data_IF_668473988944
#
_entry.id   IF_668473988944
#
_cell.length_a   1.000
_cell.length_b   1.000
_cell.length_c   1.000
_cell.angle_alpha   90.00
_cell.angle_beta   90.00
_cell.angle_gamma   90.00
#
_symmetry.space_group_name_H-M   'P 1'
#
loop_
_entity.id
_entity.type
_entity.pdbx_description
1 polymer ?
#
# COMPACT_ATOMS: atom_id res chain seq x y z
N UNK A 1 -11.68 22.80 -40.24
CA UNK A 1 -12.20 21.29 -39.94
C UNK A 1 -11.23 20.21 -39.68
N UNK A 2 -11.48 20.65 -38.13
CA UNK A 2 -10.15 19.41 -37.29
C UNK A 2 -11.27 17.89 -37.04
N UNK A 3 -10.47 17.09 -37.75
CA UNK A 3 -10.74 15.76 -37.34
C UNK A 3 -10.71 15.50 -36.30
N UNK A 4 -11.74 15.45 -35.65
CA UNK A 4 -11.93 14.35 -34.27
C UNK A 4 -11.73 12.84 -34.51
N UNK A 5 -10.37 13.10 -33.74
CA UNK A 5 -10.03 11.48 -33.81
C UNK A 5 -11.16 10.55 -32.70
N UNK A 6 -11.68 9.51 -33.05
CA UNK A 6 -12.38 8.73 -32.87
C UNK A 6 -11.19 7.67 -31.15
N UNK A 7 -12.42 8.10 -30.93
CA UNK A 7 -12.83 7.40 -29.34
C UNK A 7 -12.59 5.64 -29.22
N UNK A 8 -11.38 4.85 -30.53
CA UNK A 8 -11.02 3.78 -30.23
C UNK A 8 -9.87 3.30 -30.17
N UNK A 9 -9.52 3.34 -28.89
CA UNK A 9 -8.09 2.51 -28.63
C UNK A 9 -7.57 2.49 -26.82
N UNK A 10 -8.84 1.94 -26.38
CA UNK A 10 -8.71 2.27 -25.17
C UNK A 10 -9.26 0.03 -24.61
N UNK A 11 -8.43 -0.94 -26.22
CA UNK A 11 -8.04 -1.59 -25.27
C UNK A 11 -7.10 -1.76 -24.29
N UNK A 12 -7.47 -1.90 -23.09
CA UNK A 12 -6.14 -2.36 -22.43
C UNK A 12 -5.27 -3.13 -22.62
N UNK A 13 -4.16 -3.21 -22.56
CA UNK A 13 -3.24 -4.08 -23.03
C UNK A 13 -3.20 -4.75 -22.03
N UNK A 14 -3.39 -6.04 -22.17
CA UNK A 14 -3.29 -7.07 -20.94
C UNK A 14 -2.23 -8.02 -20.48
N UNK A 15 -0.94 -6.77 -21.20
CA UNK A 15 0.02 -7.59 -20.55
C UNK A 15 0.59 -7.11 -19.75
N UNK A 16 1.61 -7.45 -19.06
CA UNK A 16 2.94 -6.60 -17.99
C UNK A 16 3.73 -6.16 -18.90
N UNK A 17 3.63 -4.65 -18.37
CA UNK A 17 4.58 -3.71 -18.52
C UNK A 17 5.55 -3.47 -17.80
N UNK A 18 7.05 -3.65 -18.05
CA UNK A 18 8.06 -3.51 -16.80
C UNK A 18 8.93 -2.51 -17.64
N UNK A 19 9.08 -1.80 -16.59
CA UNK A 19 10.29 -0.73 -17.44
C UNK A 19 12.00 -0.90 -17.50
N UNK A 20 12.47 -1.17 -18.35
CA UNK A 20 13.76 -1.79 -18.99
C UNK A 20 14.73 -1.45 -17.49
N UNK A 21 14.18 -0.12 -16.38
CA UNK A 21 15.54 -0.01 -15.07
C UNK A 21 14.84 -0.52 -13.99
N UNK A 22 13.32 -1.00 -14.27
CA UNK A 22 12.88 -1.67 -13.04
C UNK A 22 13.75 -3.12 -12.84
N UNK A 23 13.70 -2.98 -11.42
CA UNK A 23 14.76 -4.59 -10.57
C UNK A 23 13.29 -6.00 -10.12
N UNK A 24 12.76 -6.41 -11.39
CA UNK A 24 11.78 -7.18 -10.84
C UNK A 24 12.36 -8.95 -10.60
N UNK A 25 11.98 -9.39 -9.24
CA UNK A 25 12.16 -10.88 -9.59
C UNK A 25 11.56 -11.91 -10.17
N UNK A 26 12.36 -12.77 -11.13
CA UNK A 26 11.49 -13.58 -12.10
C UNK A 26 10.46 -14.36 -11.23
N UNK A 27 10.96 -14.53 -10.04
CA UNK A 27 9.88 -15.27 -8.86
C UNK A 27 8.15 -14.36 -8.54
N UNK A 28 8.68 -13.38 -8.88
CA UNK A 28 7.19 -12.38 -8.44
C UNK A 28 6.18 -12.57 -9.56
N UNK A 29 5.04 -12.91 -9.28
CA UNK A 29 3.74 -12.88 -9.63
C UNK A 29 2.91 -11.32 -9.80
N UNK A 30 3.11 -11.17 -11.41
CA UNK A 30 2.05 -10.37 -11.77
C UNK A 30 1.06 -10.43 -12.27
N UNK A 31 -0.06 -10.09 -12.24
CA UNK A 31 -0.98 -9.99 -12.85
C UNK A 31 -1.35 -9.56 -14.47
N UNK A 32 -1.79 -9.57 -15.53
CA UNK A 32 -2.34 -8.82 -16.48
C UNK A 32 -2.47 -7.64 -16.55
N UNK A 33 -2.00 -6.42 -17.21
CA UNK A 33 -2.13 -5.24 -17.02
C UNK A 33 -1.32 -4.53 -15.95
N UNK A 34 -0.49 -5.52 -15.49
CA UNK A 34 0.47 -4.49 -14.32
C UNK A 34 1.53 -3.65 -15.14
N UNK A 35 1.61 -2.67 -14.52
CA UNK A 35 2.78 -1.90 -14.98
C UNK A 35 3.76 -1.79 -13.72
N UNK A 36 4.98 -1.55 -14.24
CA UNK A 36 6.17 -1.14 -13.08
C UNK A 36 7.04 -0.04 -13.87
N UNK A 37 6.98 0.95 -12.83
CA UNK A 37 7.96 2.01 -13.32
C UNK A 37 8.70 1.73 -13.02
N UNK A 38 10.20 2.72 -13.87
CA UNK A 38 11.41 2.75 -13.48
C UNK A 38 12.19 3.05 -12.51
N UNK A 39 13.15 2.41 -11.74
CA UNK A 39 13.88 1.97 -10.72
C UNK A 39 13.08 1.30 -9.57
N UNK A 40 11.77 0.82 -9.41
CA UNK A 40 10.89 0.32 -8.83
C UNK A 40 11.84 -1.94 -8.84
N UNK A 41 11.72 -2.17 -7.67
CA UNK A 41 11.82 -3.19 -6.91
C UNK A 41 11.06 -3.90 -6.53
N UNK A 42 10.85 -5.09 -7.23
CA UNK A 42 10.01 -5.88 -6.79
C UNK A 42 10.27 -7.44 -6.27
N UNK A 43 10.31 -7.64 -5.29
CA UNK A 43 10.93 -9.27 -4.56
C UNK A 43 10.36 -10.23 -5.00
N UNK A 44 11.24 -11.26 -4.86
CA UNK A 44 10.99 -13.10 -4.57
C UNK A 44 9.63 -13.20 -4.41
N UNK A 45 9.03 -12.91 -3.09
CA UNK A 45 7.84 -13.31 -2.66
C UNK A 45 6.76 -12.65 -3.25
N UNK A 46 6.74 -11.21 -4.16
CA UNK A 46 5.36 -10.89 -4.40
C UNK A 46 4.82 -10.67 -5.32
N UNK A 47 2.91 -10.84 -4.87
CA UNK A 47 2.19 -11.17 -5.97
C UNK A 47 1.58 -9.84 -5.96
N UNK A 48 1.16 -9.26 -7.10
CA UNK A 48 0.28 -8.27 -7.55
C UNK A 48 -0.75 -8.44 -8.19
N UNK A 49 -2.00 -8.60 -8.17
CA UNK A 49 -3.34 -8.54 -8.85
C UNK A 49 -3.44 -7.54 -10.04
N UNK A 50 -4.28 -7.86 -10.95
CA UNK A 50 -4.35 -7.52 -12.24
C UNK A 50 -4.67 -5.96 -12.09
N UNK A 51 -3.94 -5.13 -13.56
CA UNK A 51 -4.55 -3.78 -13.52
C UNK A 51 -3.67 -2.63 -12.24
N UNK A 52 -2.85 -3.46 -11.74
CA UNK A 52 -2.24 -2.78 -10.27
C UNK A 52 -0.91 -1.39 -11.77
N UNK A 53 -1.04 -0.57 -11.45
CA UNK A 53 -0.01 0.64 -11.38
C UNK A 53 1.33 0.61 -10.26
N UNK A 54 2.50 0.50 -10.81
CA UNK A 54 3.24 0.53 -9.59
C UNK A 54 4.16 1.98 -10.39
N UNK A 55 4.61 3.25 -9.72
CA UNK A 55 5.17 4.10 -10.05
C UNK A 55 7.15 3.90 -10.18
N UNK A 56 7.50 4.72 -10.22
CA UNK A 56 8.81 4.67 -10.26
C UNK A 56 9.45 4.86 -9.25
N UNK A 57 10.11 4.28 -8.82
CA UNK A 57 11.15 4.13 -7.48
C UNK A 57 10.44 3.79 -6.49
N UNK A 58 9.56 2.76 -6.31
CA UNK A 58 8.85 1.90 -5.51
C UNK A 58 9.50 0.36 -5.11
N UNK A 59 9.33 0.21 -4.17
CA UNK A 59 9.97 -0.95 -3.34
C UNK A 59 9.01 -1.80 -2.71
N UNK A 60 8.90 -3.00 -3.04
CA UNK A 60 7.97 -4.21 -2.61
C UNK A 60 8.73 -5.02 -2.31
N UNK A 61 8.88 -5.57 -0.88
CA UNK A 61 9.66 -6.81 -0.66
C UNK A 61 9.32 -7.41 0.53
N UNK A 62 9.19 -8.89 0.47
CA UNK A 62 8.81 -9.42 1.79
C UNK A 62 7.58 -10.84 0.88
N UNK A 63 7.09 -11.36 1.96
CA UNK A 63 5.75 -12.05 1.71
C UNK A 63 4.81 -10.72 1.12
N UNK A 64 4.83 -10.31 0.34
CA UNK A 64 3.78 -9.46 -0.05
C UNK A 64 2.68 -9.94 -0.83
N UNK A 65 1.07 -9.74 -0.59
CA UNK A 65 0.04 -9.66 -1.68
C UNK A 65 -1.41 -8.23 -1.99
N UNK A 66 -1.05 -7.87 -2.86
CA UNK A 66 -1.59 -7.13 -3.61
C UNK A 66 -2.38 -7.22 -4.89
N UNK A 67 -3.79 -7.07 -4.51
CA UNK A 67 -4.74 -6.60 -5.06
C UNK A 67 -5.09 -6.70 -6.48
N UNK A 68 -6.15 -6.41 -7.11
CA UNK A 68 -6.24 -5.97 -8.26
C UNK A 68 -6.46 -4.03 -8.07
N UNK A 69 -6.37 -3.68 -9.32
CA UNK A 69 -6.52 -2.05 -9.52
C UNK A 69 -6.08 -1.05 -8.41
N UNK A 70 -4.91 -1.74 -7.94
CA UNK A 70 -4.04 0.02 -6.68
C UNK A 70 -3.21 0.18 -8.15
N UNK A 71 -3.20 1.59 -7.05
CA UNK A 71 -2.21 2.79 -7.86
C UNK A 71 -1.38 3.09 -6.67
N UNK A 72 0.18 2.79 -6.42
CA UNK A 72 1.01 3.07 -6.02
C UNK A 72 2.13 4.35 -6.51
N UNK A 73 2.24 5.13 -5.63
CA UNK A 73 2.81 6.23 -6.42
C UNK A 73 4.36 6.00 -6.01
N UNK A 74 5.16 7.46 -6.54
CA UNK A 74 6.77 7.02 -6.48
C UNK A 74 7.42 6.77 -5.14
N UNK A 75 8.28 6.10 -4.63
CA UNK A 75 8.49 6.47 -3.63
C UNK A 75 8.27 5.69 -2.18
N UNK A 76 6.90 4.78 -2.53
CA UNK A 76 5.99 4.16 -1.66
C UNK A 76 6.93 3.34 -1.43
N UNK A 77 7.33 2.35 0.02
CA UNK A 77 7.70 1.37 0.30
C UNK A 77 6.86 0.43 1.01
N UNK A 78 6.67 -0.42 0.47
CA UNK A 78 5.60 -2.10 0.89
C UNK A 78 5.90 -3.01 1.35
N UNK A 79 5.99 -3.44 2.46
CA UNK A 79 6.10 -5.13 3.32
C UNK A 79 7.64 -5.29 3.20
N UNK A 80 8.60 -4.12 3.54
CA UNK A 80 9.94 -4.06 4.46
C UNK A 80 9.58 -4.29 6.18
N UNK A 81 10.82 -4.50 6.47
CA UNK A 81 10.91 -5.18 7.90
C UNK A 81 10.10 -4.04 9.35
N UNK A 82 9.33 -4.80 9.81
CA UNK A 82 8.82 -3.67 10.96
C UNK A 82 9.69 -3.11 11.89
N UNK A 83 9.53 -2.01 12.25
CA UNK A 83 10.36 -1.53 13.42
C UNK A 83 10.49 -1.31 14.43
N UNK A 84 10.12 -2.82 14.97
CA UNK A 84 10.23 -3.51 16.37
C UNK A 84 11.17 -4.05 16.56
N UNK A 85 11.92 -3.84 17.79
CA UNK A 85 12.76 -4.21 18.74
C UNK A 85 13.08 -5.81 18.55
N UNK A 86 11.60 -6.20 18.90
CA UNK A 86 11.05 -7.72 18.91
C UNK A 86 11.15 -8.58 17.61
N UNK A 87 11.38 -7.89 16.65
CA UNK A 87 11.19 -8.96 15.27
C UNK A 87 12.80 -9.23 15.17
N UNK A 88 12.95 -10.32 14.84
CA UNK A 88 14.05 -11.38 14.43
C UNK A 88 14.34 -12.23 12.96
N UNK A 89 13.74 -12.09 12.24
CA UNK A 89 13.55 -12.21 10.90
C UNK A 89 12.35 -12.73 10.85
N UNK A 90 11.28 -13.16 11.23
CA UNK A 90 10.23 -14.23 11.40
C UNK A 90 9.38 -14.01 10.19
N UNK A 91 8.91 -15.12 9.56
CA UNK A 91 8.38 -15.13 8.12
C UNK A 91 7.00 -14.39 8.30
N UNK A 92 6.36 -13.20 7.92
CA UNK A 92 5.59 -12.27 7.98
C UNK A 92 4.66 -12.01 7.18
N UNK A 93 3.64 -11.36 6.70
CA UNK A 93 2.85 -10.99 5.72
C UNK A 93 2.53 -9.44 5.60
N UNK A 94 2.36 -9.11 4.41
CA UNK A 94 1.28 -8.05 4.03
C UNK A 94 0.41 -8.49 3.28
N UNK A 95 -0.85 -8.37 3.57
CA UNK A 95 -1.98 -8.45 2.72
C UNK A 95 -2.83 -7.34 2.02
N UNK A 96 -2.72 -7.02 0.94
CA UNK A 96 -3.80 -5.35 0.45
C UNK A 96 -4.53 -5.93 -0.46
N UNK A 97 -6.08 -5.35 -0.15
CA UNK A 97 -6.90 -5.68 -1.16
C UNK A 97 -6.87 -4.64 -2.66
N UNK A 98 -8.51 -4.31 -3.15
CA UNK A 98 -8.44 -4.01 -4.58
C UNK A 98 -8.58 -2.49 -4.27
N UNK A 99 -8.49 -1.65 -5.58
CA UNK A 99 -8.48 -0.42 -5.80
C UNK A 99 -8.42 0.58 -4.95
N UNK A 100 -6.68 0.19 -4.31
CA UNK A 100 -6.30 1.15 -3.09
C UNK A 100 -5.24 2.41 -3.80
N UNK A 101 -5.01 3.77 -3.32
CA UNK A 101 -3.68 4.38 -3.65
C UNK A 101 -3.56 5.11 -2.65
N UNK A 102 -1.99 4.30 -2.84
CA UNK A 102 -0.78 4.67 -1.95
C UNK A 102 -0.14 5.96 -2.56
N UNK A 103 -0.24 6.75 -1.93
CA UNK A 103 0.56 8.01 -2.42
C UNK A 103 1.88 8.11 -2.09
N UNK A 104 2.81 9.25 -2.52
CA UNK A 104 4.07 9.47 -2.70
C UNK A 104 4.43 9.04 -1.39
N UNK A 105 5.72 8.05 -1.03
CA UNK A 105 6.42 7.98 0.14
C UNK A 105 5.48 6.96 1.13
N UNK A 106 4.69 6.58 0.81
CA UNK A 106 3.62 5.32 1.69
C UNK A 106 4.53 4.46 2.41
N UNK A 107 4.81 4.24 3.41
CA UNK A 107 5.47 3.26 4.03
C UNK A 107 4.54 2.31 5.06
N UNK A 108 4.68 0.84 4.20
CA UNK A 108 3.60 -0.26 5.15
C UNK A 108 4.73 -1.32 5.60
N UNK A 109 4.98 -1.53 6.92
CA UNK A 109 5.89 -2.39 7.31
C UNK A 109 4.96 -4.09 7.31
N UNK A 110 5.71 -4.91 6.86
CA UNK A 110 5.07 -6.12 7.80
C UNK A 110 5.22 -6.47 8.92
N UNK A 111 4.39 -7.43 9.38
CA UNK A 111 4.14 -8.24 10.58
C UNK A 111 5.54 -8.07 11.73
N UNK A 112 5.25 -8.41 13.00
CA UNK A 112 6.59 -8.92 13.98
C UNK A 112 6.71 -10.26 13.78
N UNK A 113 6.20 -11.32 14.48
CA UNK A 113 6.31 -12.81 14.39
C UNK A 113 5.29 -13.68 13.37
N UNK A 114 5.95 -14.60 13.39
CA UNK A 114 5.62 -15.72 12.71
C UNK A 114 4.41 -16.22 12.54
N UNK A 115 3.70 -15.73 10.90
CA UNK A 115 2.14 -16.36 10.65
C UNK A 115 1.24 -14.73 11.02
N UNK A 116 2.07 -13.99 11.19
CA UNK A 116 1.42 -12.26 11.24
C UNK A 116 1.32 -11.91 10.26
N UNK A 117 0.29 -10.51 10.05
CA UNK A 117 0.28 -9.99 8.75
C UNK A 117 -0.12 -9.01 9.29
N UNK A 118 0.48 -7.93 8.36
CA UNK A 118 -0.57 -6.47 8.43
C UNK A 118 -1.38 -6.42 6.85
N UNK A 119 -2.67 -5.89 7.57
CA UNK A 119 -3.94 -5.60 6.59
C UNK A 119 -4.33 -4.39 5.53
N UNK A 120 -4.52 -4.14 4.59
CA UNK A 120 -5.46 -3.18 4.47
C UNK A 120 -6.40 -3.86 3.28
N UNK A 121 -7.45 -3.06 3.59
CA UNK A 121 -8.57 -3.68 2.90
C UNK A 121 -9.08 -2.91 1.45
N UNK A 122 -10.06 -2.81 1.71
CA UNK A 122 -10.16 -2.69 -0.45
C UNK A 122 -10.91 -0.46 -0.18
N UNK A 123 -10.25 0.10 -1.33
CA UNK A 123 -11.01 1.44 -1.77
C UNK A 123 -10.15 2.25 -0.85
N UNK A 124 -9.45 2.16 -0.51
CA UNK A 124 -8.76 3.23 0.59
C UNK A 124 -7.51 4.12 0.04
N UNK A 125 -7.28 5.81 0.59
CA UNK A 125 -6.97 6.34 0.08
C UNK A 125 -5.88 7.20 1.14
N UNK A 126 -4.39 6.21 0.90
CA UNK A 126 -2.88 6.81 2.05
C UNK A 126 -2.42 8.38 1.40
N UNK A 127 -2.78 9.13 1.89
CA UNK A 127 -1.76 9.81 1.17
C UNK A 127 -0.60 10.31 1.69
N UNK A 128 0.06 11.18 1.04
CA UNK A 128 1.36 11.02 1.04
C UNK A 128 2.04 11.80 2.39
N UNK A 129 3.59 10.41 2.39
CA UNK A 129 4.12 10.14 4.03
C UNK A 129 3.26 9.65 5.06
N UNK A 130 2.43 9.26 4.35
CA UNK A 130 1.80 8.39 6.01
C UNK A 130 2.39 6.93 5.72
N UNK A 131 2.69 6.19 6.95
CA UNK A 131 3.04 5.26 7.63
C UNK A 131 2.27 4.80 8.41
N UNK A 132 1.86 2.91 8.03
CA UNK A 132 1.83 1.94 8.48
C UNK A 132 2.54 1.32 9.11
N UNK A 133 2.23 1.30 10.09
CA UNK A 133 3.18 0.21 11.30
C UNK A 133 2.77 -1.21 11.04
N UNK A 134 3.45 -2.30 12.06
CA UNK A 134 3.57 -4.02 11.51
C UNK A 134 2.33 -4.12 12.21
N UNK A 135 1.77 -5.00 12.19
CA UNK A 135 0.52 -5.36 12.49
C UNK A 135 -0.79 -4.77 12.79
N UNK A 136 -0.91 -3.33 11.77
CA UNK A 136 -2.01 -2.59 11.46
C UNK A 136 -2.86 -3.89 10.31
N UNK A 137 -4.36 -3.25 10.95
CA UNK A 137 -5.51 -4.05 10.19
C UNK A 137 -6.19 -2.47 9.51
N UNK A 138 -6.11 -2.23 8.51
CA UNK A 138 -7.16 -1.04 8.12
C UNK A 138 -8.33 -1.61 6.82
N UNK A 139 -9.29 -0.98 7.59
CA UNK A 139 -10.92 -1.24 6.92
C UNK A 139 -10.63 -1.29 5.03
N UNK A 140 -11.80 -0.56 4.96
CA UNK A 140 -12.58 -0.35 3.69
C UNK A 140 -12.95 1.17 3.38
N UNK A 141 -12.49 1.72 2.15
CA UNK A 141 -12.74 2.65 2.18
C UNK A 141 -12.41 4.06 3.18
N UNK A 142 -11.02 3.66 4.00
CA UNK A 142 -10.71 4.69 4.67
C UNK A 142 -9.66 5.43 3.74
N UNK A 143 -10.34 6.88 4.52
CA UNK A 143 -8.76 8.51 4.13
C UNK A 143 -7.67 8.36 5.13
N UNK A 144 -6.94 8.47 5.16
CA UNK A 144 -5.66 8.64 5.85
C UNK A 144 -4.55 9.47 5.27
N UNK A 145 -4.83 11.03 5.57
CA UNK A 145 -4.50 11.99 4.65
C UNK A 145 -2.47 12.31 5.43
N UNK A 146 -2.01 13.28 4.59
CA UNK A 146 -0.43 13.12 4.49
C UNK A 146 -0.22 12.72 6.06
N UNK A 147 1.04 12.55 6.25
CA UNK A 147 2.17 12.23 7.17
C UNK A 147 1.46 11.79 8.47
N UNK A 148 0.26 11.46 8.48
CA UNK A 148 -0.09 10.03 9.49
C UNK A 148 0.81 9.41 9.87
N UNK A 149 1.18 9.19 11.12
CA UNK A 149 2.01 8.19 11.63
C UNK A 149 1.42 7.20 12.30
N UNK A 150 1.12 6.07 12.08
CA UNK A 150 0.26 4.23 12.93
C UNK A 150 1.15 3.67 13.27
N UNK A 151 1.15 3.65 14.36
CA UNK A 151 2.00 2.45 15.60
C UNK A 151 1.25 1.32 14.76
N UNK A 152 2.19 0.34 15.85
CA UNK A 152 1.96 -1.15 15.24
C UNK A 152 0.39 -1.34 16.13
N UNK A 153 -0.17 -2.39 15.52
CA UNK A 153 -1.03 -3.30 16.39
C UNK A 153 -2.55 -2.66 16.21
N UNK A 154 -2.68 -1.22 15.22
CA UNK A 154 -3.73 -0.36 15.22
C UNK A 154 -5.26 -0.95 14.54
N UNK A 155 -6.16 -0.74 15.09
CA UNK A 155 -7.44 -1.37 14.07
C UNK A 155 -7.85 0.55 13.29
N UNK A 156 -8.29 -0.24 12.33
CA UNK A 156 -9.08 1.22 11.91
C UNK A 156 -10.32 0.55 10.72
N UNK A 157 -11.53 0.67 11.39
CA UNK A 157 -12.62 0.16 10.81
C UNK A 157 -13.13 0.97 9.36
N UNK A 158 -13.61 0.52 8.82
CA UNK A 158 -14.69 0.70 7.44
C UNK A 158 -14.83 2.13 7.26
N UNK A 159 -14.09 2.86 6.37
CA UNK A 159 -14.94 4.57 5.89
C UNK A 159 -14.26 5.85 7.47
N UNK A 160 -13.41 5.16 8.05
CA UNK A 160 -12.99 6.33 9.07
C UNK A 160 -11.89 6.80 7.93
N UNK A 161 -11.88 8.53 8.49
CA UNK A 161 -11.09 9.47 8.25
C UNK A 161 -10.17 10.09 9.05
N UNK A 162 -8.52 9.92 9.02
CA UNK A 162 -7.71 10.22 9.75
C UNK A 162 -7.29 11.50 8.94
N UNK A 163 -7.07 12.76 9.66
CA UNK A 163 -6.92 14.09 9.18
C UNK A 163 -4.94 14.50 9.20
N UNK A 164 -4.36 14.62 8.96
CA UNK A 164 -3.01 15.19 8.68
C UNK A 164 -2.41 15.05 9.50
N UNK A 165 -1.22 14.71 9.39
CA UNK A 165 0.13 15.72 10.34
C UNK A 165 -0.19 14.62 11.93
N UNK A 166 -0.51 13.65 12.22
CA UNK A 166 -0.89 13.39 13.49
C UNK A 166 -0.40 11.57 13.91
N UNK A 167 -0.34 11.69 15.06
CA UNK A 167 0.33 10.11 15.22
C UNK A 167 -1.20 9.50 16.10
N UNK A 168 -0.58 7.90 15.83
CA UNK A 168 -1.71 6.86 16.42
C UNK A 168 -0.58 5.99 17.07
N UNK A 169 -1.35 5.67 18.75
CA UNK A 169 -0.45 5.13 19.66
C UNK A 169 -0.84 3.84 19.26
N UNK A 170 0.14 2.66 19.24
CA UNK A 170 0.25 1.57 19.11
C UNK A 170 -1.24 0.49 20.23
N UNK A 171 -2.05 0.17 19.61
CA UNK A 171 -3.13 -0.76 20.12
C UNK A 171 -3.97 0.10 20.07
N UNK A 172 -4.40 1.28 19.49
CA UNK A 172 -5.83 1.93 19.20
C UNK A 172 -6.59 1.20 18.26
N UNK A 173 -7.95 1.75 18.93
CA UNK A 173 -8.96 1.07 17.74
C UNK A 173 -9.69 2.59 17.24
N UNK A 174 -9.40 2.43 16.00
CA UNK A 174 -10.75 3.60 15.48
C UNK A 174 -12.08 3.05 14.88
N UNK A 175 -13.04 3.78 15.51
CA UNK A 175 -14.29 2.54 15.06
C UNK A 175 -14.71 3.48 13.78
N UNK A 176 -15.66 2.41 13.16
CA UNK A 176 -16.35 2.40 11.68
C UNK A 176 -16.96 4.34 11.59
N UNK A 177 -16.87 4.66 10.56
CA UNK A 177 -17.16 6.32 10.25
C UNK A 177 -16.72 7.28 11.08
N UNK A 178 -15.29 6.52 12.17
CA UNK A 178 -14.77 7.66 12.94
C UNK A 178 -14.49 9.25 11.67
N UNK A 179 -14.12 10.17 12.37
CA UNK A 179 -12.94 11.39 11.85
C UNK A 179 -12.19 11.99 13.18
N UNK A 180 -10.75 11.32 12.48
CA UNK A 180 -10.12 12.08 13.66
C UNK A 180 -9.79 13.44 12.88
N UNK A 181 -9.42 14.46 13.61
CA UNK A 181 -9.14 16.27 13.38
C UNK A 181 -7.41 15.78 13.40
N UNK A 182 -7.03 16.85 12.08
CA UNK A 182 -5.33 16.93 11.78
C UNK A 182 -4.76 16.99 12.98
N UNK A 183 -3.65 17.04 13.16
CA UNK A 183 -2.63 17.63 13.94
C UNK A 183 -3.45 16.76 15.94
N UNK A 184 -4.44 16.24 15.93
CA UNK A 184 -4.41 15.57 17.03
C UNK A 184 -3.75 14.14 17.42
N UNK A 185 -3.35 14.47 18.88
CA UNK A 185 -3.11 13.40 19.46
C UNK A 185 -3.88 12.09 19.58
N UNK A 186 -3.36 11.01 19.25
CA UNK A 186 -4.46 9.99 19.25
C UNK A 186 -3.91 8.65 20.16
N UNK A 187 -4.02 8.54 21.57
CA UNK A 187 -3.97 7.66 22.61
C UNK A 187 -4.69 6.89 22.96
N UNK A 188 -4.71 5.61 23.80
CA UNK A 188 -5.57 4.78 23.91
C UNK A 188 -6.22 5.44 25.11
#
# INVERSE_FOLDING_TARGET
>A
MSKLQSSESLIADNKVNIHEFADVSPKAELGRGVSVGSGSVIGPDVIVGPNTWIGPNVIIEGKVKIGSNNKIFPGACIGLEPQDLKYNGDPTNVLIGDNNTFRECVTINRATFEGEKTIVGNQNLLMAYSHLGHNCEIGNNVVIANSVQIAGHVVVEDRAVIGGCLGIHQFVHIGYLAMIGGMTRVDR
#
